data_IF_206531260046
#
_entry.id   IF_206531260046
#
_cell.length_a   1.000
_cell.length_b   1.000
_cell.length_c   1.000
_cell.angle_alpha   90.00
_cell.angle_beta   90.00
_cell.angle_gamma   90.00
#
_symmetry.space_group_name_H-M   'P 1'
#
loop_
_entity.id
_entity.type
_entity.pdbx_description
1 polymer ?
#
# COMPACT_ATOMS: atom_id res chain seq x y z
N UNK A 1 15.15 42.25 -16.77
CA UNK A 1 15.52 41.42 -15.84
C UNK A 1 15.77 39.95 -15.76
N UNK A 2 16.87 39.68 -16.13
CA UNK A 2 17.55 38.03 -16.60
C UNK A 2 18.52 37.66 -15.70
N UNK A 3 18.00 36.93 -15.25
CA UNK A 3 18.66 35.86 -14.62
C UNK A 3 19.87 35.51 -14.60
N UNK A 4 20.95 35.34 -14.04
CA UNK A 4 22.34 35.08 -14.15
C UNK A 4 22.72 33.18 -14.43
N UNK A 5 23.67 33.07 -14.85
CA UNK A 5 23.87 31.56 -15.81
C UNK A 5 24.59 30.92 -14.25
N UNK A 6 24.61 29.83 -13.76
CA UNK A 6 25.82 29.62 -12.59
C UNK A 6 27.07 28.99 -13.07
N UNK A 7 28.03 29.71 -12.33
CA UNK A 7 29.30 29.39 -12.86
C UNK A 7 29.62 28.12 -12.16
N UNK A 8 30.76 27.44 -12.42
CA UNK A 8 31.42 26.17 -12.52
C UNK A 8 31.94 26.12 -10.92
N UNK A 9 31.86 25.01 -10.31
CA UNK A 9 32.76 23.72 -9.75
C UNK A 9 33.82 24.98 -8.62
N UNK A 10 34.07 25.23 -7.21
CA UNK A 10 34.76 25.51 -6.87
C UNK A 10 34.69 24.15 -5.76
N UNK A 11 35.36 23.45 -5.57
CA UNK A 11 36.06 21.92 -5.15
C UNK A 11 36.63 22.42 -3.46
N UNK A 12 35.73 22.66 -2.83
CA UNK A 12 35.69 22.17 -0.94
C UNK A 12 35.97 20.50 -0.97
N UNK A 13 36.77 19.73 -0.67
CA UNK A 13 36.86 18.63 -0.87
C UNK A 13 36.19 17.87 0.27
N UNK A 14 34.96 18.31 0.83
CA UNK A 14 34.14 17.54 1.84
C UNK A 14 33.09 16.88 0.68
N UNK A 15 32.79 15.74 1.33
CA UNK A 15 32.16 14.94 0.32
C UNK A 15 30.33 15.09 0.40
N UNK A 16 30.39 15.22 -0.86
CA UNK A 16 28.99 15.92 -0.81
C UNK A 16 27.85 15.30 -0.40
N UNK A 17 27.54 15.34 0.52
CA UNK A 17 26.19 14.44 1.33
C UNK A 17 24.82 14.68 0.39
N UNK A 18 24.11 14.65 -0.57
CA UNK A 18 23.15 14.71 -0.95
C UNK A 18 21.76 14.86 0.53
N UNK A 19 21.09 15.52 0.34
CA UNK A 19 20.17 15.95 1.51
C UNK A 19 19.42 14.55 1.44
N UNK A 20 19.18 13.56 2.81
CA UNK A 20 18.18 12.34 2.44
C UNK A 20 16.92 12.73 1.76
N UNK A 21 16.87 11.53 1.22
CA UNK A 21 15.49 11.96 -0.04
C UNK A 21 14.23 10.43 0.99
N UNK A 22 14.97 9.33 1.39
CA UNK A 22 13.97 8.34 1.95
C UNK A 22 14.15 8.95 3.44
N UNK A 23 13.48 8.42 4.12
CA UNK A 23 13.19 7.99 5.98
C UNK A 23 14.12 7.20 6.33
N UNK A 24 14.91 5.54 5.43
CA UNK A 24 15.99 5.09 5.63
C UNK A 24 17.71 5.91 5.70
N UNK A 25 17.33 6.80 4.83
CA UNK A 25 18.33 7.57 4.43
C UNK A 25 18.70 8.41 5.21
N UNK A 26 17.49 9.22 6.38
CA UNK A 26 17.84 10.02 7.18
C UNK A 26 17.59 9.40 8.85
N UNK A 27 17.26 8.29 9.10
CA UNK A 27 16.83 7.35 10.30
C UNK A 27 18.18 6.34 9.91
N UNK A 28 18.68 5.96 9.53
CA UNK A 28 19.01 4.97 9.52
C UNK A 28 21.00 4.75 9.01
N UNK A 29 21.11 5.72 7.82
CA UNK A 29 22.32 5.73 7.08
C UNK A 29 22.84 7.05 7.45
N UNK A 30 22.02 8.24 7.43
CA UNK A 30 22.40 9.55 8.08
C UNK A 30 23.40 9.49 9.39
N UNK A 31 24.64 10.16 9.37
CA UNK A 31 25.71 10.68 10.46
C UNK A 31 25.22 11.52 11.15
N UNK A 32 24.09 12.26 10.90
CA UNK A 32 23.08 13.09 11.54
C UNK A 32 22.00 12.53 12.02
N UNK A 33 21.60 11.21 11.90
CA UNK A 33 20.20 10.37 12.30
C UNK A 33 20.24 11.12 14.00
N UNK A 34 18.88 11.42 14.22
CA UNK A 34 18.19 11.66 15.30
C UNK A 34 18.50 10.19 16.74
N UNK A 35 18.19 9.02 15.91
CA UNK A 35 18.69 7.69 16.25
C UNK A 35 19.71 7.28 17.43
N UNK A 36 21.17 7.65 16.79
CA UNK A 36 22.20 7.31 17.23
C UNK A 36 22.60 8.82 17.91
N UNK A 37 22.28 9.84 18.20
CA UNK A 37 22.47 10.88 19.18
C UNK A 37 23.14 10.72 20.56
N UNK A 38 22.71 8.98 21.14
CA UNK A 38 23.05 8.62 21.98
C UNK A 38 23.41 7.63 21.79
N UNK A 39 24.40 7.34 22.95
CA UNK A 39 25.19 6.29 23.08
C UNK A 39 24.49 4.85 22.98
N UNK A 40 24.37 4.33 22.35
CA UNK A 40 23.90 3.20 22.56
C UNK A 40 24.97 1.82 21.98
N UNK A 41 24.55 0.83 22.64
CA UNK A 41 25.17 -0.72 22.45
C UNK A 41 25.11 -1.02 21.37
N UNK A 42 26.01 -1.89 20.85
CA UNK A 42 25.28 -2.71 19.65
C UNK A 42 24.35 -3.18 19.32
N UNK A 43 23.57 -4.04 20.34
CA UNK A 43 22.68 -4.52 20.68
C UNK A 43 21.39 -3.71 20.46
N UNK A 44 21.90 -2.40 21.58
CA UNK A 44 20.03 -1.41 20.83
C UNK A 44 19.94 -1.06 20.33
N UNK A 45 20.96 -1.11 18.83
CA UNK A 45 21.33 0.05 17.70
C UNK A 45 20.98 -1.47 16.52
N UNK A 46 20.52 -2.27 16.91
CA UNK A 46 20.06 -3.67 16.11
C UNK A 46 18.63 -3.41 16.35
N UNK A 47 18.15 -3.30 17.49
CA UNK A 47 16.83 -3.68 18.15
C UNK A 47 16.06 -2.07 17.47
N UNK A 48 16.79 -0.66 17.66
CA UNK A 48 16.57 0.59 16.73
C UNK A 48 16.55 0.24 15.46
N UNK A 49 17.38 -0.53 14.57
CA UNK A 49 17.55 -0.58 13.18
C UNK A 49 15.79 -1.41 13.05
N UNK A 50 15.38 -2.66 13.75
CA UNK A 50 14.23 -3.22 13.60
C UNK A 50 13.26 -2.49 13.46
N UNK A 51 12.97 -1.40 14.36
CA UNK A 51 11.91 -1.21 15.32
C UNK A 51 11.50 0.16 13.88
N UNK A 52 12.89 0.50 13.00
CA UNK A 52 12.82 1.34 11.81
C UNK A 52 11.96 0.46 11.03
N UNK A 53 13.10 -0.67 10.95
CA UNK A 53 12.52 -1.67 9.40
C UNK A 53 10.80 -2.33 9.84
N UNK A 54 10.26 -2.09 10.90
CA UNK A 54 8.60 -1.99 11.19
C UNK A 54 8.06 -1.31 10.89
N UNK A 55 8.28 -0.10 10.94
CA UNK A 55 7.42 1.39 9.89
C UNK A 55 6.81 0.48 8.56
N UNK A 56 7.62 -0.76 8.10
CA UNK A 56 6.40 -0.57 6.63
C UNK A 56 5.21 -1.48 7.12
N UNK A 57 5.11 -1.40 8.20
CA UNK A 57 3.91 -2.50 8.82
C UNK A 57 2.66 -1.00 9.07
N UNK A 58 3.59 -0.07 8.85
CA UNK A 58 2.39 1.53 9.09
C UNK A 58 2.79 2.22 7.17
N UNK A 59 3.57 1.82 6.80
CA UNK A 59 3.73 2.23 5.65
C UNK A 59 2.99 1.65 4.23
N UNK A 60 3.19 0.71 4.40
CA UNK A 60 2.86 -0.54 3.71
C UNK A 60 4.23 -1.07 2.52
N UNK A 61 5.52 0.04 2.76
CA UNK A 61 6.53 -0.02 2.22
C UNK A 61 7.77 0.15 2.64
N UNK A 62 8.95 -0.43 1.96
CA UNK A 62 10.34 -0.24 2.35
C UNK A 62 10.48 1.01 2.87
N UNK A 63 10.91 1.48 4.11
CA UNK A 63 11.42 2.93 4.01
C UNK A 63 12.46 3.62 3.22
N UNK A 64 13.46 3.05 2.64
CA UNK A 64 13.87 3.13 1.39
C UNK A 64 13.04 3.95 0.63
N UNK A 65 11.85 3.25 0.37
CA UNK A 65 10.96 3.99 -0.68
C UNK A 65 10.08 5.05 -0.46
N UNK A 66 9.93 5.25 1.17
CA UNK A 66 9.24 6.36 1.48
C UNK A 66 10.08 7.50 1.27
N UNK A 67 9.03 9.17 1.21
CA UNK A 67 9.66 10.09 0.72
C UNK A 67 9.91 10.69 2.37
N UNK A 68 11.23 11.50 2.58
CA UNK A 68 11.19 11.73 3.73
C UNK A 68 10.37 12.96 3.42
N UNK A 69 10.43 13.78 2.67
CA UNK A 69 9.72 14.82 2.65
C UNK A 69 7.98 15.04 2.67
N UNK A 70 7.94 14.25 1.96
CA UNK A 70 6.45 13.90 1.95
C UNK A 70 6.20 12.90 3.12
N UNK A 71 6.62 12.72 4.28
CA UNK A 71 6.04 11.34 5.13
C UNK A 71 5.44 12.14 5.96
N UNK A 72 3.89 11.78 6.27
CA UNK A 72 2.86 12.95 7.81
C UNK A 72 2.95 13.87 7.15
N UNK A 73 2.54 14.59 5.89
CA UNK A 73 1.81 15.67 5.46
C UNK A 73 0.77 15.51 5.72
N UNK A 74 0.04 14.57 6.10
CA UNK A 74 -1.53 14.44 5.89
C UNK A 74 -1.99 15.32 7.39
N UNK A 75 -3.42 15.16 7.30
CA UNK A 75 -4.17 16.09 8.40
C UNK A 75 -4.39 14.44 9.60
N UNK A 76 -3.31 14.78 10.55
CA UNK A 76 -3.78 14.05 11.72
C UNK A 76 -5.19 14.06 12.54
N UNK A 77 -6.06 13.51 13.42
CA UNK A 77 -6.85 13.51 13.90
C UNK A 77 -6.29 13.73 15.55
N UNK A 78 -7.00 14.32 16.79
CA UNK A 78 -6.68 14.18 17.95
C UNK A 78 -7.99 13.32 18.43
N UNK A 79 -6.96 12.52 19.61
CA UNK A 79 -7.50 11.44 20.60
C UNK A 79 -6.57 9.90 20.27
N UNK A 80 -6.98 8.87 20.97
CA UNK A 80 -6.53 7.50 20.73
C UNK A 80 -7.08 6.93 19.71
N UNK A 81 -6.45 6.24 18.89
CA UNK A 81 -7.00 5.02 17.83
C UNK A 81 -7.76 3.51 18.32
N UNK A 82 -9.09 3.96 18.33
CA UNK A 82 -10.27 3.58 18.94
C UNK A 82 -10.02 1.85 17.79
N UNK A 83 -10.52 0.43 18.62
CA UNK A 83 -10.61 -0.83 17.64
C UNK A 83 -12.00 -1.09 17.42
N UNK A 84 -12.59 -0.93 16.35
CA UNK A 84 -13.99 -1.29 15.88
C UNK A 84 -14.29 -2.82 16.55
N UNK A 85 -15.42 -3.02 17.33
CA UNK A 85 -15.42 -4.41 17.88
C UNK A 85 -16.25 -5.27 17.13
N UNK A 86 -16.67 -4.36 16.22
CA UNK A 86 -17.85 -5.43 15.13
C UNK A 86 -17.75 -5.60 13.67
N UNK A 87 -15.71 -5.09 13.55
CA UNK A 87 -15.58 -5.26 12.04
C UNK A 87 -15.84 -3.87 11.54
N UNK A 88 -15.41 -2.78 10.31
CA UNK A 88 -15.83 -2.71 9.84
C UNK A 88 -16.53 -2.82 8.51
N UNK A 89 -16.79 -4.07 8.31
CA UNK A 89 -17.87 -4.40 7.36
C UNK A 89 -19.30 -4.27 8.05
N UNK A 90 -19.43 -4.17 8.92
CA UNK A 90 -21.01 -3.55 9.53
C UNK A 90 -21.44 -2.52 9.24
N UNK A 91 -20.28 -1.21 8.79
CA UNK A 91 -20.27 -0.09 8.36
C UNK A 91 -20.99 -0.19 7.03
N UNK A 92 -19.95 -1.10 5.73
CA UNK A 92 -20.28 -1.11 4.45
C UNK A 92 -21.68 -1.91 4.42
N UNK A 93 -22.20 -2.72 4.93
CA UNK A 93 -23.23 -3.28 4.82
C UNK A 93 -24.50 -2.87 4.97
N UNK A 94 -24.02 -1.63 6.35
CA UNK A 94 -25.48 -0.75 6.60
C UNK A 94 -24.93 0.32 5.47
N UNK A 95 -24.32 1.43 4.89
CA UNK A 95 -24.23 2.10 3.56
C UNK A 95 -25.14 1.58 2.73
N UNK A 96 -24.30 0.34 2.15
CA UNK A 96 -25.09 -0.42 1.00
C UNK A 96 -26.48 -0.59 0.95
N UNK A 97 -26.66 -1.41 2.25
CA UNK A 97 -28.49 -1.27 2.36
C UNK A 97 -29.20 0.07 2.12
N UNK A 98 -28.64 1.21 2.62
CA UNK A 98 -29.15 2.62 2.93
C UNK A 98 -29.39 3.31 1.14
N UNK A 99 -28.42 2.88 0.25
CA UNK A 99 -27.97 2.99 -0.72
C UNK A 99 -29.40 2.41 -1.35
N UNK A 100 -29.39 1.21 -1.64
CA UNK A 100 -30.29 0.64 -2.24
C UNK A 100 -32.21 0.71 -2.02
N UNK A 101 -31.93 0.92 -0.74
CA UNK A 101 -33.42 1.35 0.29
C UNK A 101 -33.75 3.14 -0.66
N UNK A 102 -32.86 3.92 -0.90
CA UNK A 102 -33.29 5.16 -1.56
C UNK A 102 -32.98 5.08 -3.16
N UNK A 103 -33.09 3.46 -4.41
CA UNK A 103 -33.58 3.08 -5.35
C UNK A 103 -32.36 3.51 -5.99
N UNK A 104 -30.59 3.09 -5.22
CA UNK A 104 -29.43 3.02 -5.70
C UNK A 104 -29.61 1.28 -6.49
N UNK A 105 -28.45 1.30 -6.95
CA UNK A 105 -28.28 -0.32 -7.62
C UNK A 105 -26.70 -0.82 -7.67
N UNK A 106 -26.68 -1.80 -6.93
CA UNK A 106 -25.30 -2.75 -6.28
C UNK A 106 -25.42 -3.61 -7.69
N UNK A 107 -24.37 -3.86 -8.35
CA UNK A 107 -23.91 -4.51 -9.20
C UNK A 107 -22.88 -5.42 -9.38
N UNK A 108 -23.01 -6.55 -8.22
CA UNK A 108 -21.74 -7.68 -8.07
C UNK A 108 -21.23 -8.38 -9.16
N UNK A 109 -20.56 -9.18 -9.24
CA UNK A 109 -19.94 -9.51 -10.48
C UNK A 109 -20.19 -9.34 -11.37
N UNK A 110 -19.82 -7.74 -11.38
CA UNK A 110 -19.73 -6.70 -12.99
C UNK A 110 -18.28 -6.22 -12.80
N UNK A 111 -17.48 -6.87 -13.28
CA UNK A 111 -15.87 -6.08 -13.48
C UNK A 111 -16.61 -4.71 -14.78
N UNK A 112 -15.52 -4.05 -14.37
CA UNK A 112 -15.64 -2.81 -15.90
C UNK A 112 -14.71 -2.80 -16.50
N UNK A 113 -14.85 -3.09 -18.07
CA UNK A 113 -13.88 -3.61 -19.09
C UNK A 113 -13.57 -1.91 -19.74
N UNK A 114 -14.61 -1.42 -19.86
CA UNK A 114 -14.42 -0.27 -20.94
C UNK A 114 -15.06 0.89 -19.90
N UNK A 115 -14.75 2.38 -19.74
CA UNK A 115 -15.31 3.53 -19.50
C UNK A 115 -15.74 4.42 -20.75
N UNK A 116 -16.46 4.93 -21.47
CA UNK A 116 -16.59 5.54 -22.95
C UNK A 116 -16.88 6.89 -22.61
N UNK A 117 -16.50 7.52 -23.15
CA UNK A 117 -17.21 8.65 -23.49
C UNK A 117 -17.81 8.73 -24.52
N UNK A 118 -19.19 8.85 -24.89
CA UNK A 118 -20.22 8.57 -26.38
C UNK A 118 -19.50 10.05 -27.16
N UNK A 119 -19.45 10.42 -28.29
CA UNK A 119 -19.70 11.62 -28.95
C UNK A 119 -20.37 11.65 -30.07
N UNK A 120 -21.36 12.36 -30.02
CA UNK A 120 -21.57 13.80 -29.80
C UNK A 120 -22.14 13.75 -28.55
N UNK A 121 -23.37 12.69 -28.12
CA UNK A 121 -24.54 12.84 -26.88
C UNK A 121 -23.61 13.10 -25.50
N UNK A 122 -22.52 12.84 -25.26
CA UNK A 122 -21.70 13.43 -24.27
C UNK A 122 -22.27 12.75 -23.23
N UNK A 123 -22.48 11.43 -23.53
CA UNK A 123 -23.03 10.04 -22.39
C UNK A 123 -21.96 9.36 -21.98
N UNK A 124 -21.63 8.94 -20.99
CA UNK A 124 -20.98 8.07 -20.90
C UNK A 124 -21.75 6.82 -20.80
N UNK A 125 -20.59 5.49 -21.57
CA UNK A 125 -21.06 4.10 -21.81
C UNK A 125 -20.31 3.63 -20.59
N UNK A 126 -20.38 2.39 -19.84
CA UNK A 126 -19.91 1.29 -19.39
C UNK A 126 -20.12 0.11 -20.10
N UNK A 127 -19.22 -0.74 -20.30
CA UNK A 127 -19.12 -2.06 -20.81
C UNK A 127 -18.40 -2.76 -19.17
N UNK A 128 -19.47 -3.85 -18.91
CA UNK A 128 -19.00 -4.99 -18.15
C UNK A 128 -19.19 -6.05 -18.64
N UNK A 129 -17.85 -6.72 -18.06
CA UNK A 129 -17.02 -7.90 -18.45
C UNK A 129 -18.16 -9.05 -18.80
N UNK A 130 -18.08 -9.77 -19.42
CA UNK A 130 -19.87 -11.47 -19.71
C UNK A 130 -20.65 -10.75 -19.82
N UNK A 131 -20.73 -9.37 -19.86
CA UNK A 131 -22.85 -9.04 -20.26
C UNK A 131 -22.22 -8.18 -21.18
N UNK A 132 -23.70 -8.42 -22.15
CA UNK A 132 -23.85 -7.81 -23.60
C UNK A 132 -24.74 -6.43 -23.57
N UNK A 133 -25.27 -6.22 -22.38
CA UNK A 133 -25.87 -4.98 -22.21
C UNK A 133 -24.69 -3.73 -21.67
N UNK A 134 -24.58 -2.43 -22.04
CA UNK A 134 -23.93 -1.98 -21.51
C UNK A 134 -24.86 -0.78 -21.07
N UNK A 135 -24.32 -0.11 -19.78
CA UNK A 135 -24.75 0.68 -18.97
C UNK A 135 -24.72 2.07 -19.76
N UNK A 136 -25.91 2.70 -19.72
CA UNK A 136 -25.40 4.18 -20.01
C UNK A 136 -25.85 5.49 -18.53
N UNK A 137 -24.99 6.42 -18.56
CA UNK A 137 -24.81 7.35 -17.89
C UNK A 137 -24.96 8.79 -18.52
N UNK A 138 -25.25 9.70 -17.47
CA UNK A 138 -25.12 11.29 -17.35
C UNK A 138 -23.45 11.82 -17.15
N UNK A 139 -23.32 11.04 -15.81
CA UNK A 139 -21.53 10.94 -15.89
C UNK A 139 -21.31 9.73 -14.75
N UNK A 140 -20.12 9.68 -14.52
CA UNK A 140 -19.13 8.26 -14.14
C UNK A 140 -18.46 8.85 -12.60
N UNK A 141 -18.16 8.22 -11.53
CA UNK A 141 -17.59 8.07 -10.97
C UNK A 141 -16.65 6.78 -10.46
N UNK A 142 -15.05 7.39 -10.70
CA UNK A 142 -14.28 6.15 -10.89
C UNK A 142 -13.44 6.13 -9.55
N UNK A 143 -13.82 4.77 -8.72
CA UNK A 143 -13.21 4.37 -7.57
C UNK A 143 -12.56 3.49 -7.73
N UNK A 144 -12.21 2.84 -8.58
CA UNK A 144 -11.08 2.19 -8.83
C UNK A 144 -9.69 2.11 -8.05
N UNK A 145 -9.44 1.03 -7.02
CA UNK A 145 -8.25 0.99 -6.55
C UNK A 145 -6.74 2.13 -7.40
N UNK A 146 -5.74 2.54 -6.87
CA UNK A 146 -4.45 3.16 -7.33
C UNK A 146 -4.12 1.88 -7.74
N UNK A 147 -3.86 0.43 -7.29
CA UNK A 147 -3.36 -0.25 -7.82
C UNK A 147 -3.62 -0.94 -9.00
N UNK A 148 -4.82 -1.07 -8.98
CA UNK A 148 -5.63 -1.11 -10.62
C UNK A 148 -5.95 0.07 -11.32
N UNK A 149 -5.89 1.39 -11.70
CA UNK A 149 -5.51 1.88 -12.10
C UNK A 149 -4.00 2.07 -12.89
N UNK A 150 -2.89 2.08 -11.91
CA UNK A 150 -1.91 1.23 -12.38
C UNK A 150 -1.59 0.29 -13.83
N UNK A 151 -2.54 -0.61 -13.58
CA UNK A 151 -2.32 -2.02 -14.23
C UNK A 151 -2.89 -1.70 -15.16
N UNK A 152 -4.02 -1.17 -15.12
CA UNK A 152 -5.64 -0.93 -16.08
C UNK A 152 -5.76 0.56 -16.59
N UNK A 153 -4.85 1.33 -17.04
CA UNK A 153 -5.75 2.60 -17.02
C UNK A 153 -6.13 3.15 -18.64
N UNK A 154 -5.78 2.07 -19.40
CA UNK A 154 -6.39 1.93 -20.78
C UNK A 154 -8.11 1.60 -21.27
N UNK A 155 -8.65 1.24 -19.70
CA UNK A 155 -10.48 1.35 -19.72
C UNK A 155 -10.74 2.42 -20.35
N UNK A 156 -9.75 3.57 -20.11
CA UNK A 156 -10.97 5.09 -20.28
C UNK A 156 -10.55 5.46 -21.99
N UNK A 157 -12.04 5.77 -22.55
CA UNK A 157 -12.08 6.05 -23.81
C UNK A 157 -12.70 7.71 -24.10
N UNK A 158 -12.26 8.63 -24.34
CA UNK A 158 -10.91 8.94 -25.00
C UNK A 158 -9.50 8.25 -23.56
N UNK A 159 -8.58 8.01 -24.02
CA UNK A 159 -7.19 7.93 -22.60
C UNK A 159 -7.38 9.41 -21.79
N UNK A 160 -6.72 8.51 -20.70
CA UNK A 160 -6.59 9.61 -19.70
C UNK A 160 -5.14 10.37 -20.45
N UNK A 161 -4.97 12.17 -19.46
CA UNK A 161 -4.40 12.55 -19.92
C UNK A 161 -3.04 12.09 -19.99
N UNK A 162 -1.92 12.36 -20.49
CA UNK A 162 -0.26 12.11 -19.89
C UNK A 162 -0.38 12.53 -18.13
N UNK A 163 -0.44 13.77 -17.95
CA UNK A 163 -0.27 14.33 -16.71
C UNK A 163 -1.23 13.60 -15.79
N UNK A 164 -2.30 12.62 -15.88
CA UNK A 164 -2.81 11.79 -14.94
C UNK A 164 -2.17 10.45 -15.07
N UNK A 165 -2.16 9.90 -16.11
CA UNK A 165 -1.03 8.91 -15.95
C UNK A 165 0.54 8.79 -15.02
N UNK A 166 1.11 10.08 -15.54
CA UNK A 166 2.50 10.36 -14.50
C UNK A 166 1.71 10.58 -13.31
N UNK A 167 0.70 10.70 -12.42
CA UNK A 167 0.15 10.73 -11.52
C UNK A 167 0.17 8.91 -10.85
N UNK A 168 -0.68 8.71 -11.77
CA UNK A 168 -0.68 7.26 -11.56
C UNK A 168 0.39 6.41 -11.29
N UNK A 169 1.23 6.56 -11.91
CA UNK A 169 2.55 5.55 -12.02
C UNK A 169 3.47 6.36 -11.42
N UNK A 170 3.57 7.36 -10.27
CA UNK A 170 4.67 8.09 -9.56
C UNK A 170 3.98 8.28 -8.22
N UNK A 171 3.03 7.76 -7.84
CA UNK A 171 2.38 7.57 -6.44
C UNK A 171 2.89 5.62 -6.09
N UNK A 172 2.91 5.97 -5.03
CA UNK A 172 3.68 4.63 -4.61
C UNK A 172 1.98 3.77 -3.84
N UNK A 173 1.78 2.02 -4.57
CA UNK A 173 0.95 1.48 -4.17
C UNK A 173 1.13 0.69 -3.16
N UNK A 174 1.66 0.63 -1.74
CA UNK A 174 2.07 -0.16 -1.06
C UNK A 174 1.61 -1.07 -0.98
N UNK A 175 2.25 -2.76 -0.17
CA UNK A 175 1.48 -4.00 0.14
C UNK A 175 1.82 -3.99 2.10
N UNK A 176 0.70 -4.30 2.74
CA UNK A 176 0.58 -4.73 3.80
C UNK A 176 -0.25 -5.94 4.15
N UNK A 177 0.19 -6.95 4.32
CA UNK A 177 -1.01 -8.33 4.37
C UNK A 177 -0.47 -8.51 6.02
N UNK A 178 -1.82 -9.35 6.40
CA UNK A 178 -2.33 -9.55 8.05
C UNK A 178 -2.04 -10.63 7.69
N UNK A 179 -1.16 -11.63 8.81
CA UNK A 179 -1.65 -12.75 9.42
C UNK A 179 -2.19 -12.92 10.43
N UNK A 180 -3.69 -13.33 10.80
CA UNK A 180 -4.26 -13.36 12.03
C UNK A 180 -4.43 -15.26 12.68
N UNK A 181 -3.75 -15.09 13.44
CA UNK A 181 -3.77 -16.72 14.19
C UNK A 181 -4.50 -16.72 15.46
N UNK A 182 -5.41 -18.08 15.63
CA UNK A 182 -5.86 -18.03 16.72
C UNK A 182 -5.81 -19.62 17.49
N UNK A 183 -5.00 -19.45 18.50
CA UNK A 183 -5.13 -20.43 19.10
C UNK A 183 -6.03 -21.09 20.55
N UNK A 184 -6.16 -22.49 20.73
CA UNK A 184 -7.45 -23.19 21.64
C UNK A 184 -7.30 -22.48 22.86
N UNK A 185 -6.10 -21.83 23.44
CA UNK A 185 -5.53 -21.36 24.39
C UNK A 185 -4.66 -20.08 24.19
N UNK A 186 -4.83 -19.04 25.41
CA UNK A 186 -3.79 -18.05 25.66
C UNK A 186 -2.46 -18.19 26.51
N UNK A 187 -1.59 -18.65 25.60
CA UNK A 187 -0.39 -18.91 26.21
C UNK A 187 1.03 -18.29 26.59
N UNK A 188 0.86 -16.68 25.62
CA UNK A 188 1.29 -15.91 26.25
C UNK A 188 0.91 -14.52 27.01
N UNK A 189 1.73 -13.68 27.43
CA UNK A 189 1.39 -12.60 27.99
C UNK A 189 0.51 -11.76 27.84
N UNK A 190 -0.63 -12.28 28.17
CA UNK A 190 -2.61 -11.53 27.12
C UNK A 190 -2.32 -9.90 27.80
N UNK A 191 -1.47 -9.56 28.79
CA UNK A 191 -1.63 -8.13 29.14
C UNK A 191 -1.07 -6.95 28.17
N UNK A 192 -0.36 -7.38 27.49
CA UNK A 192 0.81 -6.42 26.29
C UNK A 192 -0.22 -6.37 25.03
N UNK A 193 -0.57 -4.96 24.78
CA UNK A 193 -1.13 -4.85 23.37
C UNK A 193 -0.63 -4.66 21.70
N UNK A 194 0.49 -4.49 21.94
CA UNK A 194 1.72 -4.20 20.67
C UNK A 194 3.20 -5.01 21.36
N UNK A 195 3.82 -5.66 20.42
CA UNK A 195 4.90 -6.07 20.44
C UNK A 195 5.67 -5.87 19.29
N UNK A 196 7.23 -6.32 19.21
CA UNK A 196 7.73 -6.70 17.84
C UNK A 196 8.62 -7.84 17.63
N UNK A 197 8.53 -9.19 17.03
CA UNK A 197 9.17 -10.07 16.78
C UNK A 197 10.23 -9.75 16.19
N UNK A 198 11.74 -9.81 16.79
CA UNK A 198 13.00 -9.51 15.79
C UNK A 198 13.32 -10.23 14.84
N UNK A 199 14.10 -10.08 14.14
CA UNK A 199 14.59 -11.19 13.05
C UNK A 199 14.93 -12.07 13.99
N UNK A 200 15.21 -13.41 12.90
CA UNK A 200 16.24 -14.67 14.01
C UNK A 200 17.63 -13.81 14.29
N UNK A 201 18.61 -14.53 14.93
CA UNK A 201 19.71 -13.94 15.25
C UNK A 201 20.36 -14.60 13.99
N UNK A 202 21.37 -14.26 12.95
CA UNK A 202 22.38 -15.01 12.15
C UNK A 202 23.09 -15.58 13.38
N UNK A 203 23.07 -17.21 13.43
CA UNK A 203 23.86 -17.62 14.14
C UNK A 203 25.43 -17.21 14.01
N UNK A 204 26.60 -16.72 14.69
CA UNK A 204 27.12 -15.90 14.71
C UNK A 204 28.47 -16.76 14.03
N UNK A 205 28.75 -17.01 12.81
CA UNK A 205 30.00 -17.66 12.01
C UNK A 205 31.00 -17.48 13.16
N UNK A 206 31.15 -18.51 14.37
CA UNK A 206 32.11 -18.51 15.31
C UNK A 206 33.55 -17.63 14.49
N UNK A 207 34.16 -16.91 14.12
CA UNK A 207 35.06 -16.70 13.57
C UNK A 207 36.31 -17.27 14.45
N UNK A 208 36.57 -18.88 13.96
CA UNK A 208 37.76 -19.35 14.08
C UNK A 208 39.12 -18.47 13.83
N UNK A 209 39.44 -18.14 14.42
CA UNK A 209 41.05 -17.03 14.09
C UNK A 209 41.71 -18.44 13.82
N UNK A 210 42.14 -18.61 12.54
CA UNK A 210 43.07 -19.26 11.52
C UNK A 210 44.53 -17.62 11.90
N UNK A 211 45.25 -17.89 12.43
CA UNK A 211 46.85 -17.30 12.67
C UNK A 211 46.95 -17.13 10.93
N UNK A 212 47.57 -16.77 10.24
CA UNK A 212 47.99 -17.01 8.93
C UNK A 212 48.17 -15.97 7.41
N UNK A 213 49.08 -15.41 7.58
CA UNK A 213 49.98 -15.32 6.48
C UNK A 213 49.20 -14.03 5.70
N UNK A 214 49.76 -12.88 5.55
CA UNK A 214 49.74 -11.83 4.15
C UNK A 214 50.01 -12.60 2.70
N UNK A 215 49.03 -12.53 1.86
CA UNK A 215 50.14 -11.64 0.94
C UNK A 215 49.15 -10.59 0.04
N UNK A 216 50.02 -9.79 -0.67
CA UNK A 216 49.93 -8.26 -1.47
C UNK A 216 48.56 -8.09 -2.54
N UNK A 217 48.47 -7.05 -2.79
CA UNK A 217 47.65 -7.29 -4.20
C UNK A 217 48.03 -7.22 -5.36
N UNK A 218 46.90 -7.77 -6.40
CA UNK A 218 47.53 -7.07 -7.49
C UNK A 218 46.04 -7.47 -8.04
N UNK A 219 45.82 -6.69 -9.33
CA UNK A 219 45.19 -6.24 -10.20
C UNK A 219 44.24 -7.33 -10.99
N UNK A 220 43.14 -7.65 -11.06
CA UNK A 220 42.71 -7.58 -12.29
C UNK A 220 41.06 -7.59 -12.98
N UNK A 221 40.50 -6.47 -13.98
CA UNK A 221 39.50 -6.44 -14.21
C UNK A 221 39.29 -7.82 -15.34
N UNK A 222 38.13 -8.02 -15.08
CA UNK A 222 37.77 -9.18 -16.41
C UNK A 222 35.73 -9.13 -16.07
N UNK A 223 35.35 -8.80 -17.45
CA UNK A 223 34.15 -9.12 -17.75
C UNK A 223 33.89 -10.41 -18.27
N UNK A 224 32.80 -10.53 -18.01
CA UNK A 224 31.79 -11.80 -18.41
C UNK A 224 30.53 -11.39 -18.60
N UNK A 225 29.60 -11.34 -19.82
CA UNK A 225 28.53 -10.92 -20.19
C UNK A 225 27.76 -12.25 -19.81
N UNK A 226 26.98 -12.90 -19.08
CA UNK A 226 26.07 -14.19 -19.32
C UNK A 226 24.45 -14.15 -18.97
N UNK A 227 23.50 -14.11 -19.82
CA UNK A 227 22.10 -14.84 -20.08
C UNK A 227 21.40 -14.45 -18.53
N UNK A 228 20.21 -14.30 -19.24
CA UNK A 228 18.66 -14.37 -18.18
C UNK A 228 18.78 -15.56 -17.55
N UNK A 229 17.92 -15.94 -16.39
CA UNK A 229 17.48 -17.26 -15.67
C UNK A 229 15.71 -16.71 -16.08
N UNK A 230 14.83 -17.87 -16.66
CA UNK A 230 13.73 -18.09 -16.18
C UNK A 230 13.66 -18.33 -14.98
N UNK A 231 12.79 -18.14 -14.22
CA UNK A 231 11.92 -18.38 -13.20
C UNK A 231 11.67 -19.44 -13.30
N UNK A 232 11.91 -21.29 -12.92
CA UNK A 232 11.27 -21.89 -12.42
C UNK A 232 11.83 -22.31 -11.24
N UNK A 233 10.72 -21.91 -10.42
CA UNK A 233 10.85 -22.37 -8.70
C UNK A 233 10.45 -24.39 -8.79
N UNK A 234 11.18 -25.32 -8.45
CA UNK A 234 10.86 -26.64 -8.13
C UNK A 234 9.77 -27.15 -7.25
N UNK A 235 8.54 -27.45 -7.47
CA UNK A 235 8.04 -28.04 -6.18
C UNK A 235 8.52 -28.98 -4.88
N UNK A 236 8.91 -28.55 -4.18
CA UNK A 236 9.51 -30.03 -3.25
C UNK A 236 8.03 -31.20 -2.65
N UNK A 237 8.49 -32.42 -2.99
CA UNK A 237 7.64 -32.91 -2.60
C UNK A 237 8.47 -33.62 -1.23
N UNK A 238 7.69 -33.82 -0.16
CA UNK A 238 7.44 -34.31 0.96
C UNK A 238 8.11 -35.95 1.45
N UNK A 239 9.46 -35.30 2.06
CA UNK A 239 10.14 -36.91 2.93
C UNK A 239 10.68 -36.23 4.27
N UNK A 240 9.80 -36.72 5.67
CA UNK A 240 10.73 -36.58 6.35
C UNK A 240 12.25 -36.92 7.41
N UNK A 241 12.88 -35.95 7.44
CA UNK A 241 13.46 -36.70 8.80
C UNK A 241 14.34 -35.00 9.62
N UNK A 242 13.86 -34.90 10.98
CA UNK A 242 14.72 -33.67 11.20
C UNK A 242 16.63 -33.86 11.53
N UNK A 243 16.47 -32.76 10.85
CA UNK A 243 18.16 -31.81 11.14
C UNK A 243 18.23 -30.41 10.44
N UNK A 244 18.92 -29.59 11.55
CA UNK A 244 18.77 -27.95 11.32
C UNK A 244 18.76 -27.95 9.35
N UNK A 245 17.73 -27.83 9.14
CA UNK A 245 17.18 -26.77 7.99
C UNK A 245 17.07 -25.34 8.14
N UNK A 246 17.73 -24.61 7.90
CA UNK A 246 17.10 -23.36 7.82
C UNK A 246 16.23 -23.19 6.49
N UNK A 247 15.04 -23.23 7.04
CA UNK A 247 13.57 -22.83 5.85
C UNK A 247 14.35 -21.38 5.16
N UNK A 248 14.92 -21.51 3.79
CA UNK A 248 15.20 -20.06 3.11
C UNK A 248 13.81 -18.98 3.20
N UNK A 249 12.46 -19.46 3.65
CA UNK A 249 11.20 -18.83 3.42
C UNK A 249 11.24 -17.89 4.69
N UNK A 250 11.89 -18.81 5.64
CA UNK A 250 11.51 -18.38 7.08
C UNK A 250 12.55 -16.57 7.06
N UNK A 251 13.91 -16.63 6.42
CA UNK A 251 14.82 -15.88 6.34
C UNK A 251 14.01 -14.31 5.74
N UNK A 252 12.81 -14.92 4.87
CA UNK A 252 12.39 -13.65 4.19
C UNK A 252 11.08 -13.07 5.25
N UNK A 253 10.31 -13.94 5.76
CA UNK A 253 9.15 -13.59 6.62
C UNK A 253 10.15 -12.75 7.41
N UNK A 254 10.89 -13.08 8.12
CA UNK A 254 11.54 -12.46 9.88
C UNK A 254 12.22 -11.95 9.25
N UNK A 255 13.21 -11.60 8.06
CA UNK A 255 14.19 -10.70 7.68
C UNK A 255 14.42 -9.37 8.47
N UNK A 256 13.31 -8.94 9.38
CA UNK A 256 12.93 -7.62 9.42
C UNK A 256 11.74 -7.59 10.64
N UNK A 257 12.08 -6.55 11.70
CA UNK A 257 11.12 -6.80 12.80
C UNK A 257 9.99 -6.80 12.02
N UNK A 258 8.57 -7.84 12.84
CA UNK A 258 7.85 -7.97 12.41
C UNK A 258 6.32 -6.95 13.72
N UNK A 259 5.71 -6.30 13.43
CA UNK A 259 4.67 -5.61 14.41
C UNK A 259 3.83 -6.67 14.45
N UNK A 260 3.57 -6.97 15.84
CA UNK A 260 2.29 -8.16 16.09
C UNK A 260 1.30 -7.31 17.30
N UNK A 261 0.18 -7.71 16.57
CA UNK A 261 -1.06 -7.31 17.64
C UNK A 261 -1.45 -8.19 18.42
N UNK A 262 -2.02 -8.03 20.10
CA UNK A 262 -2.70 -8.52 21.18
C UNK A 262 -4.16 -8.43 20.71
N UNK A 263 -4.94 -9.41 20.52
CA UNK A 263 -6.44 -9.16 20.27
C UNK A 263 -7.25 -9.74 21.77
N UNK A 264 -6.27 -10.26 22.57
CA UNK A 264 -6.81 -10.93 23.92
C UNK A 264 -7.46 -9.56 24.85
N UNK A 265 -6.82 -8.20 24.09
CA UNK A 265 -7.24 -7.27 25.32
C UNK A 265 -8.74 -6.62 24.61
N UNK A 266 -8.67 -6.94 23.42
CA UNK A 266 -10.07 -6.06 22.53
C UNK A 266 -10.99 -7.18 22.24
N UNK A 267 -10.58 -8.35 22.53
CA UNK A 267 -11.82 -9.19 22.08
C UNK A 267 -12.08 -10.44 23.62
N UNK A 268 -11.33 -10.68 24.07
CA UNK A 268 -11.00 -11.89 24.93
C UNK A 268 -10.68 -12.92 24.29
N UNK A 269 -9.98 -12.84 23.23
CA UNK A 269 -10.09 -13.94 22.50
C UNK A 269 -8.27 -14.87 22.34
N UNK A 270 -8.06 -15.70 22.51
CA UNK A 270 -6.42 -15.60 22.37
C UNK A 270 -6.15 -15.67 20.40
N UNK A 271 -6.07 -14.65 20.02
CA UNK A 271 -5.80 -14.24 18.61
C UNK A 271 -4.46 -13.26 18.54
N UNK A 272 -3.68 -13.40 17.97
CA UNK A 272 -2.77 -12.40 17.50
C UNK A 272 -2.48 -12.20 16.09
N UNK A 273 -2.56 -10.62 15.55
CA UNK A 273 -2.31 -10.43 14.40
C UNK A 273 -0.67 -9.66 14.20
N UNK A 274 -0.48 -10.30 12.97
CA UNK A 274 1.00 -10.34 12.25
C UNK A 274 0.76 -9.18 10.90
N UNK A 275 1.64 -8.18 10.87
CA UNK A 275 1.49 -6.96 10.17
C UNK A 275 3.02 -7.09 9.33
N UNK A 276 2.73 -7.18 8.38
CA UNK A 276 3.68 -8.00 7.02
C UNK A 276 4.02 -7.12 5.48
N UNK A 277 4.62 -5.85 5.87
CA UNK A 277 4.42 -4.78 4.71
C UNK A 277 5.61 -5.08 4.06
N UNK A 278 5.94 -4.22 2.72
CA UNK A 278 6.67 -4.74 1.77
C UNK A 278 7.73 -5.77 1.21
N UNK A 279 8.71 -6.23 1.11
CA UNK A 279 8.70 -7.27 1.10
C UNK A 279 8.45 -8.67 1.62
N UNK A 280 8.11 -8.79 2.83
CA UNK A 280 7.65 -10.00 3.65
C UNK A 280 5.94 -10.00 3.28
N UNK A 281 5.61 -8.57 3.57
CA UNK A 281 4.06 -9.01 2.96
C UNK A 281 4.35 -9.70 1.10
N UNK A 282 4.85 -9.59 0.61
CA UNK A 282 4.72 -10.21 -1.06
C UNK A 282 5.43 -11.40 -0.72
N UNK A 283 6.26 -11.89 -0.32
CA UNK A 283 6.77 -13.26 0.25
C UNK A 283 5.47 -13.93 0.94
N UNK A 284 4.81 -13.43 1.72
CA UNK A 284 3.55 -14.17 2.23
C UNK A 284 2.45 -15.38 1.63
N UNK A 285 2.16 -14.01 0.63
CA UNK A 285 1.05 -14.29 -0.37
C UNK A 285 1.36 -16.06 -1.03
N UNK A 286 2.93 -16.15 -1.18
CA UNK A 286 3.34 -17.34 -2.11
C UNK A 286 3.12 -18.73 -1.23
N UNK A 287 2.27 -18.27 -0.17
CA UNK A 287 2.41 -19.63 1.11
C UNK A 287 0.93 -19.55 1.11
N UNK A 288 0.80 -21.39 1.62
CA UNK A 288 -0.43 -21.31 1.96
C UNK A 288 -0.84 -21.10 3.48
N UNK A 289 -1.99 -20.84 4.03
CA UNK A 289 -2.28 -20.48 5.51
C UNK A 289 -1.66 -21.35 6.58
N UNK A 290 -1.55 -22.91 6.32
CA UNK A 290 -0.99 -23.69 7.24
C UNK A 290 0.38 -23.51 7.83
N UNK A 291 0.74 -23.48 6.18
CA UNK A 291 2.12 -23.53 6.03
C UNK A 291 2.61 -22.10 7.09
N UNK A 292 2.25 -21.01 6.46
CA UNK A 292 2.82 -19.63 7.62
C UNK A 292 2.28 -19.65 9.21
N UNK A 293 1.14 -20.61 9.56
CA UNK A 293 0.51 -20.52 10.63
C UNK A 293 1.89 -21.45 11.50
N UNK A 294 2.52 -22.51 10.48
CA UNK A 294 3.85 -23.44 11.34
C UNK A 294 4.86 -22.57 11.67
N UNK A 295 5.16 -21.18 10.50
CA UNK A 295 6.30 -20.72 10.75
C UNK A 295 5.63 -19.27 11.75
N UNK A 296 5.17 -18.82 11.73
CA UNK A 296 4.62 -17.87 13.04
C UNK A 296 4.58 -18.71 14.34
N UNK A 297 4.17 -19.56 14.66
CA UNK A 297 4.32 -20.35 15.56
C UNK A 297 5.26 -20.71 16.45
N UNK A 298 6.24 -21.25 15.16
CA UNK A 298 8.06 -21.34 15.35
C UNK A 298 8.78 -20.18 15.69
N UNK A 299 8.41 -19.16 15.39
CA UNK A 299 8.77 -17.48 15.38
C UNK A 299 8.68 -17.22 16.59
N UNK A 300 7.53 -17.37 17.21
CA UNK A 300 6.53 -16.83 18.77
C UNK A 300 7.62 -17.87 19.86
N UNK A 301 7.62 -19.18 19.91
CA UNK A 301 8.10 -19.61 20.60
C UNK A 301 9.63 -20.13 20.85
N UNK A 302 10.54 -19.36 19.55
CA UNK A 302 11.87 -18.90 19.63
C UNK A 302 11.89 -17.75 20.51
N UNK A 303 10.90 -16.51 20.66
CA UNK A 303 11.25 -15.23 21.37
C UNK A 303 10.41 -15.00 22.39
N UNK A 304 9.37 -15.87 22.56
CA UNK A 304 8.92 -15.86 23.89
C UNK A 304 9.11 -17.07 24.46
N UNK A 305 10.00 -16.19 26.07
CA UNK A 305 10.45 -17.58 27.27
C UNK A 305 9.51 -18.22 27.49
N UNK A 306 10.24 -19.50 27.94
CA UNK A 306 9.38 -20.76 28.53
C UNK A 306 8.82 -20.62 29.73
N UNK A 307 9.49 -19.41 30.68
CA UNK A 307 8.82 -18.90 31.80
C UNK A 307 7.96 -18.01 31.73
N UNK A 308 7.59 -17.50 30.97
CA UNK A 308 6.79 -16.02 30.46
C UNK A 308 4.71 -17.09 29.41
N UNK A 309 5.40 -18.48 28.97
CA UNK A 309 3.99 -19.13 28.37
C UNK A 309 3.27 -20.17 29.66
N UNK A 310 2.27 -19.56 29.73
CA UNK A 310 1.25 -20.73 30.66
C UNK A 310 1.47 -22.13 30.37
N UNK A 311 1.93 -22.87 29.15
CA UNK A 311 2.24 -24.13 28.78
C UNK A 311 3.60 -24.20 28.53
N UNK A 312 4.36 -25.19 29.03
CA UNK A 312 5.64 -25.53 28.03
C UNK A 312 5.40 -25.61 26.26
N UNK A 313 4.84 -26.37 26.14
CA UNK A 313 4.56 -26.89 24.78
C UNK A 313 3.22 -26.36 24.33
N UNK A 314 3.18 -25.35 23.87
CA UNK A 314 1.59 -24.62 22.86
C UNK A 314 1.31 -25.39 21.87
N UNK A 315 -0.13 -25.75 21.59
CA UNK A 315 -0.54 -26.21 20.58
C UNK A 315 -0.44 -25.25 19.61
N UNK A 316 -0.21 -25.32 18.26
CA UNK A 316 -0.72 -24.59 17.16
C UNK A 316 -1.15 -23.97 17.22
N UNK A 317 -1.77 -22.88 16.03
CA UNK A 317 -2.85 -22.20 15.83
C UNK A 317 -4.31 -22.55 15.41
N UNK A 318 -5.13 -22.92 15.78
CA UNK A 318 -6.66 -23.35 15.48
C UNK A 318 -6.82 -23.16 14.05
N UNK A 319 -6.76 -21.67 13.68
CA UNK A 319 -6.96 -21.06 12.77
C UNK A 319 -5.73 -20.06 12.41
N UNK A 320 -6.09 -20.07 11.06
CA UNK A 320 -5.07 -19.10 10.83
C UNK A 320 -5.15 -18.43 9.39
N UNK A 321 -5.58 -16.84 9.22
CA UNK A 321 -6.06 -16.27 7.89
C UNK A 321 -4.81 -15.79 7.32
N UNK A 322 -4.51 -15.57 6.35
CA UNK A 322 -3.00 -14.42 5.66
C UNK A 322 -4.19 -14.00 4.47
N UNK A 323 -4.27 -12.63 4.54
CA UNK A 323 -4.85 -11.69 3.81
C UNK A 323 -2.94 -11.33 2.41
N UNK A 324 -4.02 -11.30 0.84
CA UNK A 324 -3.37 -11.10 -0.19
C UNK A 324 -3.57 -10.26 -0.93
N UNK A 325 -3.33 -8.85 -0.65
CA UNK A 325 -3.74 -7.68 -0.97
C UNK A 325 -3.40 -7.41 -2.80
N UNK A 326 -2.16 -7.99 -2.59
CA UNK A 326 -1.13 -7.84 -4.18
C UNK A 326 -1.73 -8.38 -5.44
N UNK A 327 -1.88 -9.98 -4.72
CA UNK A 327 -2.63 -11.07 -5.87
C UNK A 327 -4.13 -10.81 -6.06
N UNK A 328 -4.90 -9.61 -5.06
CA UNK A 328 -6.34 -9.47 -4.97
C UNK A 328 -6.60 -8.41 -6.73
N UNK A 329 -6.86 -9.11 -7.65
CA UNK A 329 -6.43 -8.26 -9.42
C UNK A 329 -7.99 -7.30 -8.96
N UNK A 330 -8.58 -6.63 -7.65
CA UNK A 330 -9.32 -5.44 -7.79
C UNK A 330 -9.10 -4.77 -6.66
N UNK A 331 -7.93 -4.99 -5.96
CA UNK A 331 -6.88 -3.95 -5.30
C UNK A 331 -5.22 -3.69 -5.56
N UNK A 332 -4.43 -4.85 -5.78
CA UNK A 332 -3.49 -5.03 -6.51
C UNK A 332 -2.82 -4.22 -5.21
N UNK A 333 -2.75 -4.26 -4.39
CA UNK A 333 -2.22 -3.85 -2.96
C UNK A 333 -2.95 -2.89 -2.00
N UNK A 334 -2.35 -2.87 -1.11
CA UNK A 334 -2.90 -2.06 0.08
C UNK A 334 -3.55 -1.09 0.13
N UNK A 335 -2.52 0.02 -0.04
CA UNK A 335 -2.84 1.61 0.02
C UNK A 335 -1.76 2.36 -0.53
N UNK A 336 -2.36 3.89 -1.13
CA UNK A 336 -1.10 4.91 -1.30
C UNK A 336 -0.04 5.38 -0.37
N UNK A 337 1.29 5.91 -1.13
CA UNK A 337 2.71 6.34 -0.13
C UNK A 337 3.03 7.47 -1.12
N UNK A 338 3.74 8.27 -0.21
CA UNK A 338 4.33 9.02 -1.04
C UNK A 338 5.68 8.27 -1.70
N UNK A 339 6.01 8.15 -2.59
CA UNK A 339 7.52 7.26 -2.97
C UNK A 339 8.49 7.97 -3.12
N UNK A 340 9.71 7.67 -2.93
CA UNK A 340 10.72 8.46 -3.72
C UNK A 340 11.50 7.53 -4.48
N UNK A 341 12.58 8.15 -5.16
CA UNK A 341 13.44 7.00 -5.66
C UNK A 341 14.87 7.00 -5.38
N UNK A 342 14.74 6.25 -4.59
CA UNK A 342 16.42 6.04 -3.97
C UNK A 342 17.99 5.54 -5.13
N UNK A 343 17.75 5.32 -6.23
CA UNK A 343 18.30 5.16 -7.69
C UNK A 343 17.44 5.04 -9.05
N UNK A 344 18.50 5.56 -9.99
CA UNK A 344 17.89 5.54 -11.32
C UNK A 344 17.56 4.18 -12.32
N UNK A 345 16.34 3.92 -12.21
CA UNK A 345 16.01 2.94 -12.61
C UNK A 345 16.13 3.09 -14.09
N UNK A 346 16.94 1.86 -14.82
CA UNK A 346 16.23 2.13 -16.98
C UNK A 346 15.31 1.09 -17.18
N UNK A 347 14.40 1.85 -18.06
CA UNK A 347 13.56 0.13 -18.65
C UNK A 347 14.51 -0.68 -19.56
N UNK A 348 13.51 -1.21 -19.84
CA UNK A 348 14.57 -2.36 -21.28
C UNK A 348 15.01 -1.82 -22.13
N UNK A 349 14.62 -0.31 -22.72
CA UNK A 349 15.25 0.21 -23.73
C UNK A 349 16.53 1.01 -23.77
N UNK A 350 17.09 1.07 -22.01
CA UNK A 350 18.00 1.38 -21.46
C UNK A 350 17.75 3.18 -21.46
N UNK A 351 16.69 3.57 -21.75
CA UNK A 351 15.78 4.78 -20.90
C UNK A 351 15.71 5.18 -19.61
N UNK A 352 15.89 6.29 -19.30
CA UNK A 352 15.71 6.83 -17.60
C UNK A 352 14.10 6.61 -17.46
N UNK A 353 14.15 5.88 -16.65
CA UNK A 353 12.41 5.63 -16.35
C UNK A 353 11.61 6.70 -15.19
N UNK A 354 10.95 7.84 -16.07
CA UNK A 354 10.47 8.52 -15.15
C UNK A 354 10.54 9.00 -13.82
N UNK A 355 11.53 9.71 -13.50
CA UNK A 355 12.65 9.97 -12.40
C UNK A 355 11.92 10.62 -11.25
N UNK A 356 11.00 11.24 -11.43
CA UNK A 356 10.43 11.96 -10.16
C UNK A 356 9.92 11.69 -9.25
N UNK A 357 9.90 12.11 -7.86
CA UNK A 357 9.62 11.55 -6.78
C UNK A 357 8.09 12.23 -7.33
N UNK A 358 7.13 11.30 -6.11
CA UNK A 358 5.92 11.39 -5.92
C UNK A 358 5.44 12.25 -5.02
N UNK A 359 4.75 13.24 -4.89
CA UNK A 359 3.86 14.35 -4.04
C UNK A 359 2.48 14.56 -3.59
N UNK A 360 2.41 15.81 -3.39
CA UNK A 360 0.79 15.51 -2.75
C UNK A 360 0.12 16.42 -4.15
N UNK A 361 0.44 17.04 -5.19
CA UNK A 361 0.10 17.33 -6.52
C UNK A 361 -0.55 16.06 -7.46
N UNK A 362 0.17 15.11 -6.77
CA UNK A 362 -0.20 13.77 -7.97
C UNK A 362 -1.65 13.51 -7.39
N UNK A 363 -1.76 13.55 -6.03
CA UNK A 363 -3.08 13.13 -5.80
C UNK A 363 -3.79 14.55 -5.90
N UNK A 364 -4.06 15.34 -5.94
CA UNK A 364 -4.91 16.79 -6.47
C UNK A 364 -4.68 16.33 -8.12
N UNK A 365 -3.87 15.74 -8.63
CA UNK A 365 -4.07 15.75 -9.88
C UNK A 365 -5.04 14.58 -10.05
N UNK A 366 -4.78 13.34 -9.57
CA UNK A 366 -5.85 12.34 -9.32
C UNK A 366 -7.16 12.49 -8.95
N UNK A 367 -7.30 13.63 -8.54
CA UNK A 367 -8.50 14.00 -7.46
C UNK A 367 -9.55 14.48 -8.63
N UNK A 368 -8.81 15.19 -9.71
CA UNK A 368 -9.50 16.11 -10.82
C UNK A 368 -10.42 15.18 -11.76
N UNK A 369 -11.82 16.38 -11.50
CA UNK A 369 -12.79 15.29 -12.72
C UNK A 369 -11.79 16.13 -14.55
N UNK A 370 -12.69 14.57 -15.32
CA UNK A 370 -12.20 14.73 -16.28
C UNK A 370 -13.70 15.13 -17.30
N UNK A 371 -13.55 14.89 -18.90
CA UNK A 371 -14.61 15.03 -19.82
C UNK A 371 -15.62 15.85 -19.43
N UNK A 372 -14.99 17.35 -19.08
CA UNK A 372 -16.23 18.28 -19.02
C UNK A 372 -16.56 18.49 -17.69
N UNK A 373 -16.08 17.27 -16.65
CA UNK A 373 -16.82 17.14 -15.35
C UNK A 373 -17.36 15.57 -15.30
N UNK A 374 -17.84 14.97 -16.69
CA UNK A 374 -18.22 13.92 -16.33
C UNK A 374 -18.01 12.60 -16.07
N UNK A 375 -16.34 12.68 -15.93
CA UNK A 375 -15.83 12.02 -15.14
C UNK A 375 -14.93 12.35 -13.98
N UNK A 376 -16.11 11.79 -12.96
CA UNK A 376 -15.17 12.07 -11.91
C UNK A 376 -14.37 11.17 -11.38
N UNK A 377 -13.61 11.35 -9.76
CA UNK A 377 -12.48 10.41 -8.90
C UNK A 377 -12.73 10.33 -7.50
N UNK A 378 -13.17 9.36 -6.71
CA UNK A 378 -12.83 9.49 -5.33
C UNK A 378 -12.37 8.08 -4.90
N UNK A 379 -11.98 8.13 -3.90
CA UNK A 379 -11.04 7.17 -3.27
C UNK A 379 -10.24 7.49 -2.62
N UNK A 380 -9.18 6.82 -1.79
CA UNK A 380 -8.09 7.10 -0.74
C UNK A 380 -7.02 8.12 -1.68
N UNK A 381 -6.79 7.50 -2.87
CA UNK A 381 -5.58 8.21 -3.86
C UNK A 381 -5.81 9.65 -4.13
N UNK A 382 -6.87 10.22 -3.82
CA UNK A 382 -7.87 11.26 -4.42
C UNK A 382 -7.78 12.02 -3.23
N UNK A 383 -7.09 11.99 -2.64
CA UNK A 383 -7.21 13.16 -0.81
C UNK A 383 -5.80 13.37 -0.24
N UNK A 384 -5.61 14.63 -0.50
CA UNK A 384 -4.62 15.17 0.30
C UNK A 384 -4.26 14.85 1.56
N UNK A 385 -5.36 15.24 2.20
CA UNK A 385 -5.10 15.41 3.42
C UNK A 385 -5.81 14.08 3.99
N UNK A 386 -5.72 12.76 3.30
CA UNK A 386 -6.54 11.60 3.65
C UNK A 386 -6.35 10.67 3.19
N UNK A 387 -5.38 10.64 2.46
CA UNK A 387 -4.85 8.91 1.76
C UNK A 387 -4.26 8.07 3.26
N UNK A 388 -4.68 7.17 1.89
CA UNK A 388 -4.10 5.76 3.10
C UNK A 388 -5.07 5.40 4.08
N UNK A 389 -6.46 6.12 4.47
CA UNK A 389 -7.23 5.93 5.12
C UNK A 389 -8.52 5.38 4.89
N UNK A 390 -9.41 5.01 5.72
CA UNK A 390 -10.74 4.82 5.51
C UNK A 390 -11.61 6.34 5.21
N UNK A 391 -11.53 7.16 6.03
CA UNK A 391 -12.25 8.30 5.65
C UNK A 391 -11.93 8.86 4.89
N UNK A 392 -10.60 9.13 4.07
CA UNK A 392 -10.55 9.31 2.69
C UNK A 392 -11.64 9.62 1.96
N UNK A 393 -11.63 7.90 1.37
CA UNK A 393 -12.53 7.77 0.40
C UNK A 393 -14.21 8.28 0.80
N UNK A 394 -14.54 8.51 1.89
CA UNK A 394 -15.85 8.46 2.70
C UNK A 394 -16.01 10.05 2.70
N UNK A 395 -14.84 11.15 2.69
CA UNK A 395 -14.78 12.36 1.93
C UNK A 395 -14.84 12.31 0.88
N UNK A 396 -13.59 12.44 0.18
CA UNK A 396 -13.81 12.33 -1.21
C UNK A 396 -15.12 11.60 -2.35
N UNK A 397 -15.86 11.06 -1.72
CA UNK A 397 -17.36 10.17 -2.34
C UNK A 397 -18.58 11.22 -2.03
N UNK A 398 -18.08 11.92 -0.81
CA UNK A 398 -19.56 12.91 -0.62
C UNK A 398 -18.91 14.52 -1.46
N UNK A 399 -17.38 14.98 -1.33
CA UNK A 399 -17.37 15.86 -2.56
C UNK A 399 -17.69 15.79 -3.38
N UNK A 400 -17.43 14.48 -4.08
CA UNK A 400 -18.34 13.93 -5.80
C UNK A 400 -19.21 14.05 -5.76
N UNK A 401 -20.30 13.22 -4.78
CA UNK A 401 -21.65 13.34 -4.88
C UNK A 401 -22.21 14.97 -4.69
N UNK A 402 -21.44 15.83 -4.25
CA UNK A 402 -21.97 17.76 -4.33
C UNK A 402 -21.51 17.76 -5.32
N UNK A 403 -20.49 17.70 -5.71
CA UNK A 403 -20.09 18.03 -7.35
C UNK A 403 -21.00 17.56 -8.38
N UNK A 404 -21.78 16.05 -8.69
CA UNK A 404 -23.09 15.94 -9.25
C UNK A 404 -23.53 16.18 -8.99
N UNK A 405 -24.73 16.46 -7.63
CA UNK A 405 -25.40 17.50 -7.31
C UNK A 405 -25.54 18.68 -7.85
N UNK A 406 -24.48 19.86 -7.70
CA UNK A 406 -24.31 20.97 -8.80
C UNK A 406 -24.24 20.66 -9.67
N UNK A 407 -24.50 19.69 -10.59
CA UNK A 407 -24.17 20.13 -12.23
C UNK A 407 -25.18 18.88 -12.80
N UNK A 408 -26.14 18.96 -12.18
CA UNK A 408 -27.21 17.93 -12.20
C UNK A 408 -27.32 18.21 -13.86
N UNK A 409 -28.36 19.24 -13.97
CA UNK A 409 -28.85 19.69 -15.47
C UNK A 409 -27.79 19.61 -16.39
N UNK A 410 -26.50 19.92 -16.16
CA UNK A 410 -25.73 19.88 -17.29
C UNK A 410 -25.25 18.27 -17.51
N UNK A 411 -25.21 17.59 -16.68
CA UNK A 411 -24.87 15.86 -16.72
C UNK A 411 -26.11 15.08 -17.55
N UNK A 412 -27.07 15.30 -17.23
CA UNK A 412 -28.42 15.25 -17.74
C UNK A 412 -29.58 16.32 -18.21
N UNK A 413 -28.77 16.86 -19.71
CA UNK A 413 -29.66 17.89 -20.61
C UNK A 413 -31.53 17.41 -20.34
N UNK A 414 -31.76 18.27 -20.21
CA UNK A 414 -33.30 18.15 -20.17
C UNK A 414 -33.71 17.97 -22.18
N UNK A 415 -34.63 17.14 -22.18
CA UNK A 415 -35.30 16.71 -23.66
C UNK A 415 -36.02 17.86 -24.07
N UNK A 416 -35.91 17.84 -25.23
CA UNK A 416 -37.12 19.48 -25.74
C UNK A 416 -38.24 19.43 -25.35
N UNK A 417 -38.76 17.98 -25.11
CA UNK A 417 -40.13 17.92 -24.03
C UNK A 417 -40.16 18.73 -22.63
N UNK A 418 -39.25 18.00 -21.92
CA UNK A 418 -38.96 18.83 -20.44
C UNK A 418 -38.38 20.03 -20.61
N UNK A 419 -37.85 21.23 -21.71
CA UNK A 419 -37.64 22.18 -22.03
C UNK A 419 -38.75 22.82 -22.52
N UNK A 420 -39.74 22.13 -22.80
CA UNK A 420 -41.20 22.78 -23.14
C UNK A 420 -42.50 23.02 -21.93
N UNK A 421 -42.34 21.79 -21.38
CA UNK A 421 -42.72 21.43 -20.52
C UNK A 421 -42.47 22.44 -19.50
N UNK A 422 -41.35 22.96 -18.49
CA UNK A 422 -40.95 23.53 -18.32
C UNK A 422 -40.61 25.14 -18.56
N UNK A 423 -40.98 25.51 -19.54
CA UNK A 423 -41.19 26.80 -20.01
C UNK A 423 -42.14 27.16 -19.94
N UNK A 424 -43.48 26.55 -20.08
CA UNK A 424 -45.16 26.62 -19.91
C UNK A 424 -45.52 26.48 -18.38
N UNK A 425 -45.14 25.60 -17.41
CA UNK A 425 -44.99 25.66 -16.54
C UNK A 425 -44.23 27.13 -15.69
N UNK A 426 -43.38 27.50 -15.94
CA UNK A 426 -42.52 28.94 -15.56
C UNK A 426 -43.60 29.87 -16.20
N UNK A 427 -44.19 30.01 -17.68
CA UNK A 427 -45.23 31.24 -18.28
C UNK A 427 -46.58 30.61 -17.45
N UNK A 428 -46.69 29.91 -16.91
CA UNK A 428 -48.28 29.63 -15.89
C UNK A 428 -47.99 30.16 -14.80
N UNK A 429 -46.77 29.95 -14.24
CA UNK A 429 -46.28 30.29 -13.03
C UNK A 429 -46.48 32.06 -12.56
N UNK A 430 -45.77 32.66 -13.83
CA UNK A 430 -45.36 33.74 -14.25
C UNK A 430 -47.39 35.08 -14.48
N UNK A 431 -47.94 34.04 -15.06
CA UNK A 431 -48.96 34.62 -15.49
C UNK A 431 -50.17 34.52 -14.00
N UNK A 432 -50.08 34.10 -13.00
CA UNK A 432 -50.55 33.67 -11.73
C UNK A 432 -50.23 34.45 -10.67
N UNK A 433 -49.31 35.24 -10.84
CA UNK A 433 -48.37 36.12 -10.16
C UNK A 433 -48.58 37.31 -11.21
#
# INVERSE_FOLDING_TARGET
MLLPHPHPHTSSGLPYNPPPKSLYDFLLDSPTSPLYKNHHTPAERNVLQEIVNSLDSWTGASSEQVSLKWWGFEKDYTGEDGVLPNTYSSLIRKMASEFERLGGRILLDSECERIQLQIPTGRIRVRVAGKPEEIEAGCCVCTLPLGVLQAKADIFDPPLPPRRLLAISRTGFGLLNKVVVRYPTCWWSGGVRWFVLLPAEAESETDSESEGSHPSADSSITSARSSSPENHWPSPTMSGTSKSNSRPEYSVLFSKGVKVQNYVPITGEPVLVFYLGAEAGEAVEHFSNEYVAELIHEKLLSQVPVEERSVEEPDLPSECLVTRWRSDPYARGSYSFMKTKTSPKFNDHGDLEDHEDSNPLDLIEMSKPLWDGKLGFAGEHCSVDHYACVHGPYMTGLEEAQRIQSNYHSFNPHTEQDQKDISRLTTSFQKLI
#
